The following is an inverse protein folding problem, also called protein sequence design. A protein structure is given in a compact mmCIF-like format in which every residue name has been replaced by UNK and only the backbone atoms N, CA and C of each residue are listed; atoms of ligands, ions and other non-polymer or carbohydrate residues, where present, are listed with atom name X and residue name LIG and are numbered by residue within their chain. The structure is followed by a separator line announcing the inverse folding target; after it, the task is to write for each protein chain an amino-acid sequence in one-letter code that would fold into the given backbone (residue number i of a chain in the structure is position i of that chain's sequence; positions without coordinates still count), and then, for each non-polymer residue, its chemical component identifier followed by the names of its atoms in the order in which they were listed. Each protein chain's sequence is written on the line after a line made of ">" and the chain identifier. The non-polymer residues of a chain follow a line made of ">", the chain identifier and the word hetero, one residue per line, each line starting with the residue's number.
data_IF_340338215628
#
_entry.id   IF_340338215628
#
_cell.length_a   1.000
_cell.length_b   1.000
_cell.length_c   1.000
_cell.angle_alpha   90.00
_cell.angle_beta   90.00
_cell.angle_gamma   90.00
#
_symmetry.space_group_name_H-M   'P 1'
#
loop_
_entity.id
_entity.type
_entity.pdbx_description
1 polymer ?
#
# COMPACT_ATOMS: atom_id res chain seq x y z
N UNK A 1 26.26 8.12 14.18
CA UNK A 1 24.99 7.58 14.69
C UNK A 1 23.64 7.68 15.87
N UNK A 2 22.44 7.06 15.39
CA UNK A 2 21.49 7.59 16.77
C UNK A 2 21.74 6.79 17.62
N UNK A 3 22.91 6.87 18.68
CA UNK A 3 23.09 6.38 19.66
C UNK A 3 21.78 6.06 21.07
N UNK A 4 21.28 7.23 21.43
CA UNK A 4 19.98 7.06 22.26
C UNK A 4 18.69 6.40 21.69
N UNK A 5 18.43 5.34 20.80
CA UNK A 5 17.44 4.43 19.99
C UNK A 5 17.98 3.12 21.12
N UNK A 6 16.94 3.19 22.07
CA UNK A 6 17.05 1.13 23.03
C UNK A 6 16.69 0.52 21.89
N UNK A 7 15.93 0.76 20.99
CA UNK A 7 15.91 -0.34 19.83
C UNK A 7 15.66 -0.15 18.22
N UNK A 8 15.94 -1.20 17.56
CA UNK A 8 15.72 -0.74 16.06
C UNK A 8 14.13 -0.87 15.22
N UNK A 9 13.91 0.95 15.86
CA UNK A 9 12.72 1.27 15.28
C UNK A 9 12.56 1.30 13.91
N UNK A 10 11.90 0.91 13.32
CA UNK A 10 11.41 1.46 11.82
C UNK A 10 10.86 2.87 11.82
N UNK A 11 11.21 3.46 10.95
CA UNK A 11 11.26 5.13 10.62
C UNK A 11 9.50 5.38 10.69
N UNK A 12 9.01 6.20 11.65
CA UNK A 12 7.13 6.17 11.41
C UNK A 12 6.71 6.80 9.85
N UNK A 13 7.57 6.83 9.34
CA UNK A 13 6.85 7.77 7.46
C UNK A 13 6.75 6.18 6.54
N UNK A 14 8.36 5.38 6.89
CA UNK A 14 7.96 4.15 6.19
C UNK A 14 7.12 2.81 6.84
N UNK A 15 6.82 2.93 8.09
CA UNK A 15 5.92 1.97 9.01
C UNK A 15 4.54 2.43 8.59
N UNK A 16 4.12 3.54 8.29
CA UNK A 16 3.03 4.50 7.79
C UNK A 16 2.72 3.66 6.47
N UNK A 17 3.95 4.01 5.67
CA UNK A 17 3.82 3.34 3.90
C UNK A 17 3.00 2.00 4.52
N UNK A 18 4.09 0.83 4.91
CA UNK A 18 3.80 -1.08 5.11
C UNK A 18 2.54 -1.19 5.71
N UNK A 19 2.09 0.02 6.49
CA UNK A 19 1.02 -0.62 7.50
C UNK A 19 -0.62 -0.48 6.14
N UNK A 20 -0.33 0.44 5.50
CA UNK A 20 -1.13 0.72 4.55
C UNK A 20 -1.11 -0.85 3.49
N UNK A 21 0.31 -1.24 2.80
CA UNK A 21 0.29 -2.46 2.26
C UNK A 21 -0.81 -3.50 2.88
N UNK A 22 -0.02 -3.84 4.09
CA UNK A 22 -0.38 -4.78 4.95
C UNK A 22 -2.10 -4.52 5.20
N UNK A 23 -2.71 -3.17 5.11
CA UNK A 23 -4.41 -3.20 5.49
C UNK A 23 -4.38 -3.68 4.47
N UNK A 24 -4.57 -3.50 3.26
CA UNK A 24 -4.97 -3.92 1.67
C UNK A 24 -4.93 -5.42 1.59
N UNK A 25 -3.70 -5.91 1.69
CA UNK A 25 -3.96 -7.47 2.05
C UNK A 25 -4.54 -8.22 2.88
N UNK A 26 -4.26 -7.81 3.97
CA UNK A 26 -5.42 -7.90 5.44
C UNK A 26 -7.29 -7.87 5.11
N UNK A 27 -7.53 -7.09 4.27
CA UNK A 27 -8.88 -7.08 3.72
C UNK A 27 -8.94 -8.11 2.17
N UNK A 28 -8.21 -8.00 1.63
CA UNK A 28 -8.23 -9.11 0.76
C UNK A 28 -8.22 -10.29 1.03
N UNK A 29 -7.60 -10.84 2.14
CA UNK A 29 -7.65 -12.45 2.86
C UNK A 29 -8.95 -12.46 3.87
N UNK A 30 -9.65 -11.76 3.79
CA UNK A 30 -11.01 -11.57 4.14
C UNK A 30 -11.70 -12.03 2.92
N UNK A 31 -11.51 -12.03 1.78
CA UNK A 31 -12.47 -12.02 0.74
C UNK A 31 -11.81 -13.28 -0.27
N UNK A 32 -10.61 -13.64 -0.35
CA UNK A 32 -9.79 -14.56 -1.15
C UNK A 32 -8.74 -15.47 -0.07
N UNK A 33 -9.18 -16.84 -0.35
CA UNK A 33 -8.05 -17.81 0.48
C UNK A 33 -6.61 -17.27 -0.04
N UNK A 34 -6.35 -16.27 0.07
CA UNK A 34 -4.58 -15.93 -0.22
C UNK A 34 -3.44 -17.06 0.75
N UNK A 35 -2.82 -18.07 -0.22
CA UNK A 35 -1.92 -19.46 0.48
C UNK A 35 -0.50 -18.75 0.11
N UNK A 36 -0.02 -17.76 -0.36
CA UNK A 36 1.41 -17.25 -0.85
C UNK A 36 1.43 -15.77 -1.42
N UNK A 37 2.27 -15.10 -0.97
CA UNK A 37 2.51 -13.20 -1.27
C UNK A 37 4.21 -13.72 -1.55
N UNK A 38 3.54 -12.75 -3.70
CA UNK A 38 5.08 -12.99 -4.01
C UNK A 38 5.60 -11.50 -3.44
N UNK A 39 6.90 -11.42 -2.78
CA UNK A 39 7.20 -10.04 -2.84
C UNK A 39 8.72 -9.88 -3.16
N UNK A 40 8.94 -8.36 -4.12
CA UNK A 40 9.72 -8.02 -4.68
C UNK A 40 11.02 -7.44 -3.82
N UNK A 41 12.03 -8.24 -3.19
CA UNK A 41 13.31 -8.04 -2.80
C UNK A 41 14.15 -6.94 -2.92
N UNK A 42 14.39 -5.84 -2.48
CA UNK A 42 15.84 -4.90 -3.09
C UNK A 42 16.92 -5.81 -1.89
N UNK A 43 18.34 -5.38 -2.64
CA UNK A 43 18.95 -5.38 -1.95
C UNK A 43 19.65 -4.00 -2.74
N UNK A 44 19.80 -3.50 -1.84
CA UNK A 44 20.32 -1.77 -1.97
C UNK A 44 21.76 -1.49 -1.26
N UNK A 45 23.02 -1.61 -1.73
CA UNK A 45 24.52 -1.20 -1.19
C UNK A 45 24.67 0.14 -1.15
N UNK A 46 24.37 0.74 0.42
CA UNK A 46 24.49 2.11 0.32
C UNK A 46 25.93 2.83 0.27
N UNK A 47 26.59 1.78 0.78
CA UNK A 47 27.92 2.31 0.42
C UNK A 47 28.89 2.34 -1.04
N UNK A 48 28.59 1.80 -1.41
CA UNK A 48 28.79 1.30 -2.85
C UNK A 48 27.85 2.62 -4.52
N UNK A 49 26.83 2.78 -3.46
CA UNK A 49 25.89 3.78 -4.65
C UNK A 49 25.84 5.46 -3.85
N UNK A 50 27.17 5.78 -2.28
CA UNK A 50 26.86 6.68 -2.00
C UNK A 50 28.13 7.59 -2.35
N UNK A 51 28.50 7.37 -3.59
CA UNK A 51 29.65 8.16 -4.04
C UNK A 51 31.14 8.59 -2.69
N UNK A 52 30.24 8.38 -1.80
CA UNK A 52 31.44 8.88 -0.69
C UNK A 52 33.13 7.82 -1.17
N UNK A 53 33.83 9.00 -0.97
CA UNK A 53 35.72 7.80 -1.13
C UNK A 53 35.98 7.42 -0.28
N UNK A 54 35.90 6.44 -0.41
CA UNK A 54 36.19 5.08 0.72
C UNK A 54 35.49 4.46 1.38
N UNK A 55 34.29 4.25 0.39
CA UNK A 55 33.36 3.65 1.59
C UNK A 55 33.46 2.01 0.99
N UNK A 56 33.34 1.46 1.90
CA UNK A 56 33.31 -0.69 1.85
C UNK A 56 32.03 -0.96 1.86
N UNK A 57 31.55 -1.59 0.92
CA UNK A 57 30.65 -2.36 1.04
C UNK A 57 29.98 -2.97 2.76
N UNK A 58 28.85 -3.09 2.98
CA UNK A 58 28.38 -4.15 4.39
C UNK A 58 28.24 -2.60 4.82
N UNK A 59 28.65 -1.83 5.00
CA UNK A 59 28.42 -1.15 6.29
C UNK A 59 27.23 -0.40 6.89
N UNK A 60 26.84 0.26 5.53
CA UNK A 60 25.82 1.24 5.30
C UNK A 60 24.31 0.25 6.01
N UNK A 61 23.20 1.20 5.96
CA UNK A 61 22.13 0.58 6.11
C UNK A 61 21.46 1.42 5.32
N UNK A 62 20.05 0.60 3.97
CA UNK A 62 19.23 1.46 3.69
C UNK A 62 17.86 0.99 4.24
N UNK A 63 17.22 2.33 4.56
CA UNK A 63 16.11 2.17 5.03
C UNK A 63 14.66 1.59 4.29
N UNK A 64 15.42 1.32 2.88
CA UNK A 64 14.20 0.31 2.07
C UNK A 64 14.39 -0.92 2.95
N UNK A 65 15.41 -1.28 2.88
CA UNK A 65 15.73 -2.59 3.00
C UNK A 65 14.96 -2.89 4.83
N UNK A 66 15.17 -2.14 5.58
CA UNK A 66 14.67 -2.02 7.02
C UNK A 66 13.22 -1.90 7.12
N UNK A 67 12.97 -1.31 6.25
CA UNK A 67 11.22 -1.56 5.96
C UNK A 67 10.96 -2.65 5.36
N UNK A 68 11.12 -3.13 4.01
CA UNK A 68 10.81 -4.63 3.49
C UNK A 68 10.89 -5.44 4.53
N UNK A 69 12.35 -6.06 5.33
CA UNK A 69 12.13 -7.05 6.20
C UNK A 69 11.07 -6.64 7.43
N UNK A 70 10.62 -5.99 7.62
CA UNK A 70 9.45 -5.58 8.73
C UNK A 70 8.08 -6.03 7.90
N UNK A 71 7.88 -5.78 6.25
CA UNK A 71 6.75 -5.85 5.56
C UNK A 71 6.90 -7.23 5.45
N UNK A 72 8.09 -8.03 5.29
CA UNK A 72 7.96 -9.70 4.80
C UNK A 72 7.67 -10.01 6.31
N UNK A 73 7.98 -9.63 7.12
CA UNK A 73 7.81 -10.52 8.43
C UNK A 73 6.28 -10.09 8.90
N UNK A 74 5.94 -8.95 8.55
CA UNK A 74 3.82 -9.03 8.88
C UNK A 74 3.80 -9.88 8.15
N UNK A 75 3.71 -9.94 6.91
CA UNK A 75 3.23 -10.36 5.42
C UNK A 75 3.24 -11.88 6.20
N UNK A 76 4.31 -12.46 6.53
CA UNK A 76 4.27 -14.06 6.74
C UNK A 76 3.56 -15.06 8.03
N UNK A 77 2.42 -13.62 8.69
CA UNK A 77 1.67 -13.63 9.72
C UNK A 77 0.63 -14.12 8.75
N UNK A 78 0.11 -13.52 7.68
CA UNK A 78 -1.13 -13.68 6.63
C UNK A 78 -0.54 -15.15 5.93
N UNK A 79 0.08 -15.19 5.15
CA UNK A 79 0.40 -16.23 4.46
C UNK A 79 1.77 -16.65 4.19
N UNK A 80 2.41 -17.54 3.11
CA UNK A 80 3.61 -17.85 3.35
C UNK A 80 4.08 -16.51 2.21
N UNK A 81 5.23 -15.93 2.52
CA UNK A 81 5.92 -15.02 1.35
C UNK A 81 7.42 -15.74 0.50
N UNK A 82 7.30 -15.55 -0.34
CA UNK A 82 8.58 -15.97 -1.14
C UNK A 82 9.10 -14.07 -1.48
N UNK A 83 10.94 -14.27 -1.74
CA UNK A 83 10.62 -13.14 -2.11
C UNK A 83 11.99 -13.47 -3.82
N UNK A 84 11.40 -12.41 -4.73
CA UNK A 84 12.27 -12.31 -5.66
C UNK A 84 13.14 -10.95 -6.07
N UNK A 85 13.91 -11.07 -6.60
CA UNK A 85 14.69 -10.03 -7.03
C UNK A 85 14.24 -9.41 -8.12
N UNK A 86 14.57 -8.02 -8.28
CA UNK A 86 13.73 -7.44 -9.36
C UNK A 86 14.29 -7.59 -10.87
N UNK A 87 15.32 -8.24 -11.14
CA UNK A 87 15.51 -8.69 -12.22
C UNK A 87 15.05 -9.92 -12.58
N UNK A 88 14.48 -10.87 -11.60
CA UNK A 88 14.15 -11.99 -12.27
C UNK A 88 12.48 -11.48 -12.52
N UNK A 89 11.98 -10.82 -11.94
CA UNK A 89 10.29 -9.76 -11.83
C UNK A 89 10.63 -9.69 -13.81
N UNK A 90 11.75 -8.84 -13.55
CA UNK A 90 11.94 -7.92 -15.25
C UNK A 90 11.73 -9.41 -16.25
N UNK A 91 12.52 -10.37 -15.95
CA UNK A 91 12.32 -11.48 -16.80
C UNK A 91 11.20 -11.94 -17.20
N UNK A 92 10.53 -12.56 -16.00
CA UNK A 92 8.99 -13.07 -16.15
C UNK A 92 8.02 -12.43 -16.81
N UNK A 93 8.42 -10.52 -16.49
CA UNK A 93 7.16 -9.83 -16.95
C UNK A 93 7.34 -9.84 -18.48
N UNK A 94 9.13 -10.17 -19.19
CA UNK A 94 9.13 -10.06 -20.78
C UNK A 94 8.20 -11.50 -21.12
N UNK A 95 8.63 -12.49 -20.54
CA UNK A 95 8.50 -14.03 -20.87
C UNK A 95 6.90 -13.67 -20.96
N UNK A 96 5.85 -13.35 -19.87
CA UNK A 96 4.69 -12.51 -20.36
C UNK A 96 4.07 -12.23 -20.93
N UNK A 97 4.89 -10.93 -21.94
CA UNK A 97 4.61 -10.43 -22.88
C UNK A 97 3.71 -8.91 -22.05
N UNK A 98 3.99 -9.02 -20.68
CA UNK A 98 3.35 -7.67 -19.93
C UNK A 98 3.91 -6.53 -20.08
N UNK A 99 3.38 -5.29 -20.58
CA UNK A 99 3.68 -4.21 -21.41
C UNK A 99 4.13 -3.36 -19.85
N UNK A 100 5.38 -2.48 -19.96
CA UNK A 100 5.46 -1.35 -18.68
C UNK A 100 5.86 0.14 -19.18
N UNK A 101 4.83 0.85 -18.59
CA UNK A 101 4.56 1.98 -19.14
C UNK A 101 5.98 2.80 -19.11
N UNK A 102 6.14 3.81 -19.48
CA UNK A 102 7.20 4.85 -18.96
C UNK A 102 6.82 5.89 -18.21
N UNK A 103 5.59 6.44 -18.09
CA UNK A 103 4.90 7.58 -17.93
C UNK A 103 4.65 7.06 -16.25
N UNK A 104 5.39 7.12 -15.22
CA UNK A 104 4.84 6.73 -13.64
C UNK A 104 3.37 7.29 -13.20
N UNK A 105 3.22 8.55 -13.91
CA UNK A 105 1.70 9.23 -13.27
C UNK A 105 0.90 8.62 -13.95
N UNK A 106 0.93 8.24 -15.27
CA UNK A 106 -0.46 7.15 -15.75
C UNK A 106 -1.11 6.04 -14.52
N UNK A 107 -2.31 6.13 -14.20
CA UNK A 107 -2.83 5.75 -13.11
C UNK A 107 -3.24 3.92 -14.40
N UNK A 108 -2.55 3.45 -14.74
CA UNK A 108 -2.58 2.47 -14.99
C UNK A 108 -2.14 0.52 -14.81
N UNK A 109 -2.64 -0.21 -15.11
CA UNK A 109 -1.71 -1.45 -14.98
C UNK A 109 -0.17 -1.83 -15.18
N UNK A 110 -0.13 -1.02 -16.05
CA UNK A 110 1.45 -1.42 -16.96
C UNK A 110 2.32 -0.31 -16.08
N UNK A 111 1.49 0.99 -15.22
CA UNK A 111 2.14 1.63 -14.90
C UNK A 111 2.93 1.28 -13.21
N UNK A 112 1.52 0.09 -12.43
CA UNK A 112 1.75 0.07 -11.17
C UNK A 112 1.15 -1.62 -11.02
N UNK A 113 0.80 -2.32 -11.84
CA UNK A 113 0.46 -3.64 -11.39
C UNK A 113 0.93 -4.76 -11.99
N UNK A 114 1.83 -4.75 -13.57
CA UNK A 114 2.02 -6.13 -14.40
C UNK A 114 3.43 -6.29 -13.67
N UNK A 115 4.41 -5.47 -12.71
CA UNK A 115 5.13 -6.24 -11.93
C UNK A 115 4.25 -6.85 -10.76
N UNK A 116 3.90 -6.69 -9.96
CA UNK A 116 2.70 -7.47 -9.27
C UNK A 116 2.42 -8.74 -9.86
N UNK A 117 1.51 -8.31 -10.73
CA UNK A 117 0.96 -9.98 -11.86
C UNK A 117 2.20 -10.66 -12.12
N UNK A 118 3.23 -10.45 -12.70
CA UNK A 118 4.16 -10.92 -12.97
C UNK A 118 5.03 -11.90 -11.68
N UNK A 119 5.29 -11.17 -10.28
CA UNK A 119 5.20 -11.46 -9.50
C UNK A 119 4.54 -13.10 -9.02
N UNK A 120 3.02 -12.72 -9.45
CA UNK A 120 2.10 -13.69 -8.76
C UNK A 120 2.63 -14.60 -9.83
N UNK A 121 2.87 -15.05 -10.61
CA UNK A 121 2.90 -15.77 -11.71
C UNK A 121 4.16 -16.75 -11.56
N UNK A 122 5.20 -16.30 -10.58
CA UNK A 122 6.11 -17.25 -10.18
C UNK A 122 5.31 -18.40 -9.01
N UNK A 123 4.46 -18.30 -8.88
CA UNK A 123 3.63 -19.66 -7.92
C UNK A 123 3.41 -20.68 -9.36
N UNK A 124 3.00 -20.58 -10.44
CA UNK A 124 2.65 -21.40 -11.63
C UNK A 124 3.76 -21.44 -12.68
N UNK A 125 5.22 -20.78 -12.47
CA UNK A 125 5.88 -20.70 -13.60
C UNK A 125 7.25 -20.86 -13.02
N UNK A 126 7.94 -21.61 -13.32
CA UNK A 126 9.59 -21.78 -12.63
C UNK A 126 10.62 -21.46 -14.03
N UNK A 127 11.72 -21.47 -13.55
CA UNK A 127 13.08 -21.16 -14.94
C UNK A 127 13.97 -22.24 -14.89
N UNK A 128 13.65 -23.11 -15.45
CA UNK A 128 14.23 -24.46 -15.20
C UNK A 128 15.51 -25.31 -16.60
N UNK A 129 16.64 -25.41 -15.90
CA UNK A 129 17.65 -26.16 -17.10
C UNK A 129 17.08 -26.89 -17.99
N UNK A 130 16.79 -27.40 -19.23
CA UNK A 130 16.69 -28.64 -19.71
C UNK A 130 17.92 -29.16 -20.40
N UNK A 131 18.00 -30.55 -20.99
CA UNK A 131 18.81 -31.04 -21.65
C UNK A 131 18.42 -31.76 -22.90
N UNK A 132 18.62 -31.35 -23.70
CA UNK A 132 17.70 -32.89 -24.50
C UNK A 132 19.20 -33.04 -25.87
N UNK A 133 18.17 -33.93 -26.66
CA UNK A 133 19.68 -34.29 -28.06
C UNK A 133 19.53 -33.30 -28.65
N UNK A 134 19.30 -32.01 -28.70
CA UNK A 134 19.32 -30.79 -29.64
C UNK A 134 19.92 -30.14 -29.01
N UNK A 135 20.40 -30.14 -27.49
CA UNK A 135 21.62 -29.06 -27.01
C UNK A 135 20.98 -28.73 -25.90
N UNK A 136 21.79 -27.83 -24.42
CA UNK A 136 21.28 -27.65 -23.08
C UNK A 136 20.75 -26.07 -23.04
N UNK A 137 20.06 -25.83 -22.18
CA UNK A 137 19.59 -24.21 -21.90
C UNK A 137 19.11 -24.21 -20.70
N UNK A 138 18.04 -23.42 -20.83
CA UNK A 138 16.93 -22.55 -19.73
C UNK A 138 15.79 -22.39 -20.47
N UNK A 139 14.28 -22.95 -19.77
CA UNK A 139 13.16 -22.30 -20.36
C UNK A 139 12.29 -22.23 -19.10
N UNK A 140 11.08 -21.52 -19.39
CA UNK A 140 10.23 -21.61 -18.53
C UNK A 140 8.96 -22.52 -18.42
N UNK A 141 8.80 -23.48 -17.48
CA UNK A 141 8.08 -24.72 -16.68
C UNK A 141 6.58 -23.62 -16.34
N UNK A 142 6.13 -24.55 -16.65
CA UNK A 142 4.76 -24.23 -16.32
C UNK A 142 3.54 -23.84 -17.02
N UNK A 143 2.37 -23.33 -16.49
CA UNK A 143 1.60 -22.47 -17.50
C UNK A 143 0.77 -21.49 -16.76
N UNK A 144 0.47 -20.19 -17.28
CA UNK A 144 -0.93 -19.15 -16.39
C UNK A 144 -1.14 -18.42 -18.00
N UNK A 145 -2.22 -17.83 -17.92
CA UNK A 145 -3.16 -17.27 -18.75
C UNK A 145 -3.35 -16.44 -17.80
N UNK A 146 -3.21 -15.07 -18.23
CA UNK A 146 -3.36 -13.66 -17.92
C UNK A 146 -4.65 -13.02 -18.30
N UNK A 147 -5.49 -13.12 -17.84
CA UNK A 147 -6.63 -12.40 -18.22
C UNK A 147 -7.14 -11.00 -17.70
N UNK A 148 -7.63 -10.06 -18.92
CA UNK A 148 -8.49 -8.80 -17.71
C UNK A 148 -9.04 -9.10 -16.44
N UNK A 149 -8.93 -7.56 -15.33
CA UNK A 149 -8.62 -7.81 -14.10
C UNK A 149 -9.24 -6.31 -14.39
N UNK A 150 -9.97 -5.64 -12.86
CA UNK A 150 -10.70 -4.64 -12.88
C UNK A 150 -9.38 -4.18 -12.18
N UNK A 151 -8.99 -2.61 -13.20
CA UNK A 151 -7.63 -1.72 -11.84
C UNK A 151 -8.59 -1.06 -11.02
N UNK A 152 -8.22 -0.87 -9.66
CA UNK A 152 -8.96 -0.02 -8.96
C UNK A 152 -7.58 0.63 -7.97
N UNK A 153 -7.59 2.15 -7.86
CA UNK A 153 -6.31 2.39 -7.43
C UNK A 153 -6.94 2.90 -5.67
N UNK A 154 -5.89 2.48 -4.98
CA UNK A 154 -6.07 2.25 -3.38
C UNK A 154 -5.41 3.21 -2.67
N UNK A 155 -5.79 4.25 -1.88
CA UNK A 155 -5.23 5.50 -1.14
C UNK A 155 -5.92 5.53 0.56
N UNK A 156 -5.21 6.14 1.32
CA UNK A 156 -5.73 6.36 2.56
C UNK A 156 -6.65 7.39 2.78
N UNK A 157 -7.30 7.36 3.20
CA UNK A 157 -8.38 8.39 3.87
C UNK A 157 -7.02 10.12 3.86
N UNK A 158 -7.26 11.36 3.25
CA UNK A 158 -6.56 12.30 3.66
C UNK A 158 -7.58 12.72 5.46
N UNK A 159 -7.02 12.36 6.05
CA UNK A 159 -7.39 13.05 7.59
C UNK A 159 -6.05 14.35 7.62
N UNK A 160 -7.15 14.87 8.26
CA UNK A 160 -5.93 16.04 8.46
C UNK A 160 -5.97 16.19 10.21
N UNK A 161 -4.45 15.91 10.53
CA UNK A 161 -4.06 16.03 11.50
C UNK A 161 -4.40 16.86 12.47
N UNK A 162 -4.24 17.03 14.12
CA UNK A 162 -4.09 18.53 14.58
C UNK A 162 -2.43 19.23 14.31
N UNK A 163 -2.98 20.26 14.18
CA UNK A 163 -2.25 21.43 13.76
C UNK A 163 -1.65 21.37 14.84
N UNK A 164 -0.20 21.88 15.49
CA UNK A 164 0.41 22.46 16.77
C UNK A 164 -0.10 23.45 17.52
N UNK A 165 -0.35 24.30 16.43
CA UNK A 165 -1.09 25.96 16.99
C UNK A 165 -2.15 25.58 17.34
N UNK A 166 -3.47 24.29 17.52
CA UNK A 166 -4.55 24.04 17.75
C UNK A 166 -4.28 22.73 18.81
N UNK A 167 -3.44 22.53 19.46
CA UNK A 167 -3.24 21.98 20.73
C UNK A 167 -2.68 22.20 21.47
N UNK A 168 -2.55 24.40 21.35
CA UNK A 168 -3.14 24.96 22.82
C UNK A 168 -4.53 24.85 23.34
N UNK A 169 -4.80 25.23 24.08
CA UNK A 169 -5.75 25.63 25.07
C UNK A 169 -6.41 26.58 24.58
N UNK A 170 -7.52 26.83 23.99
CA UNK A 170 -8.73 27.86 24.31
C UNK A 170 -8.55 27.90 26.32
N UNK A 171 -9.00 29.49 25.68
CA UNK A 171 -9.94 29.99 27.03
C UNK A 171 -10.97 29.37 27.66
N UNK A 172 -10.54 28.84 29.11
CA UNK A 172 -11.24 28.13 29.95
C UNK A 172 -10.65 26.65 29.77
N UNK A 173 -9.43 26.16 29.18
CA UNK A 173 -8.91 24.76 29.62
C UNK A 173 -9.02 23.76 28.98
N UNK A 174 -10.21 23.95 27.55
CA UNK A 174 -10.39 23.14 26.15
C UNK A 174 -9.98 23.29 25.41
N UNK A 175 -9.56 22.03 24.70
CA UNK A 175 -8.88 22.12 23.67
C UNK A 175 -9.84 22.10 21.93
N UNK A 176 -9.74 22.65 21.19
CA UNK A 176 -10.50 22.69 19.37
C UNK A 176 -10.86 21.95 19.58
N UNK A 177 -11.74 21.49 18.98
CA UNK A 177 -12.15 19.89 18.22
C UNK A 177 -11.28 20.14 16.67
N UNK A 178 -10.69 19.67 16.90
CA UNK A 178 -10.05 19.89 15.27
C UNK A 178 -9.03 18.63 14.75
N UNK A 179 -9.51 17.94 13.87
CA UNK A 179 -8.40 16.67 13.24
C UNK A 179 -8.60 15.54 14.15
N UNK A 180 -9.66 15.44 14.34
CA UNK A 180 -10.46 13.90 15.02
C UNK A 180 -10.78 13.06 13.53
N UNK A 181 -10.94 11.59 13.72
CA UNK A 181 -10.89 10.48 13.00
C UNK A 181 -12.51 10.10 13.46
N UNK A 182 -12.70 10.54 14.41
CA UNK A 182 -14.13 10.12 14.92
C UNK A 182 -14.62 11.42 14.37
N UNK A 183 -16.34 11.36 14.44
CA UNK A 183 -17.08 12.83 14.60
C UNK A 183 -17.86 12.73 15.34
N UNK A 184 -18.29 14.00 15.91
CA UNK A 184 -19.43 14.34 16.70
C UNK A 184 -20.88 13.22 17.17
N UNK A 185 -20.97 12.82 16.01
CA UNK A 185 -22.27 12.03 15.32
C UNK A 185 -21.93 10.74 15.71
N UNK A 186 -21.01 10.03 15.84
CA UNK A 186 -20.56 8.05 15.85
C UNK A 186 -19.97 8.28 14.70
N UNK A 187 -20.02 8.87 13.79
CA UNK A 187 -19.55 8.27 12.59
C UNK A 187 -18.00 8.32 12.08
N UNK A 188 -17.23 7.90 11.78
CA UNK A 188 -15.39 8.09 11.74
C UNK A 188 -15.12 8.49 10.56
N UNK A 189 -13.87 9.19 9.93
CA UNK A 189 -13.31 9.87 9.07
C UNK A 189 -13.13 8.14 7.84
N UNK A 190 -13.38 8.35 6.88
CA UNK A 190 -13.59 7.24 5.77
C UNK A 190 -14.69 6.41 6.30
N UNK A 191 -15.63 6.19 6.80
CA UNK A 191 -16.79 5.32 6.74
C UNK A 191 -17.39 5.78 5.36
N UNK A 192 -17.68 4.44 4.51
CA UNK A 192 -18.66 4.25 3.60
C UNK A 192 -20.18 4.27 3.59
N UNK A 193 -20.52 5.29 3.45
CA UNK A 193 -22.16 5.82 3.43
C UNK A 193 -23.00 5.99 1.99
N UNK A 194 -23.92 5.55 2.43
CA UNK A 194 -25.08 6.16 1.31
C UNK A 194 -26.07 7.20 1.98
N UNK A 195 -25.92 8.08 1.08
CA UNK A 195 -26.21 9.98 1.40
C UNK A 195 -27.57 10.23 0.09
N UNK A 196 -28.22 10.78 0.10
CA UNK A 196 -29.52 11.28 -0.97
C UNK A 196 -28.00 12.27 -1.98
N UNK A 197 -27.14 12.68 -2.02
CA UNK A 197 -25.70 12.94 -2.85
C UNK A 197 -24.99 11.81 -3.50
N UNK A 198 -25.35 10.71 -3.16
CA UNK A 198 -24.55 8.79 -3.79
C UNK A 198 -24.12 8.82 -2.54
N UNK A 199 -23.29 7.82 -2.78
CA UNK A 199 -22.59 7.00 -1.72
C UNK A 199 -20.78 7.39 -1.88
N UNK A 200 -20.54 7.53 -1.01
CA UNK A 200 -19.12 8.52 -0.52
C UNK A 200 -18.55 8.10 1.25
N UNK A 201 -17.37 8.95 1.40
CA UNK A 201 -16.92 8.56 2.41
C UNK A 201 -17.28 9.66 3.39
N UNK A 202 -17.27 9.37 5.08
CA UNK A 202 -17.41 10.89 5.74
C UNK A 202 -15.74 11.42 5.59
N UNK A 203 -16.11 12.96 5.74
CA UNK A 203 -14.76 13.60 5.92
C UNK A 203 -15.04 14.64 6.42
N UNK A 204 -15.81 14.75 7.32
CA UNK A 204 -15.90 15.86 8.65
C UNK A 204 -16.97 16.17 8.74
N UNK A 205 -17.25 16.95 10.34
CA UNK A 205 -18.84 16.99 10.57
C UNK A 205 -18.68 18.76 11.25
N UNK A 206 -19.82 18.89 10.70
CA UNK A 206 -20.61 20.23 11.46
C UNK A 206 -20.91 19.76 13.10
N UNK A 207 -21.56 20.72 13.43
CA UNK A 207 -22.44 20.96 14.68
C UNK A 207 -24.02 19.77 14.33
N UNK A 208 -24.75 19.73 13.15
CA UNK A 208 -25.68 19.20 12.88
C UNK A 208 -25.54 18.42 11.69
N UNK A 209 -24.44 18.14 10.70
CA UNK A 209 -23.71 17.76 9.45
C UNK A 209 -23.13 17.20 9.23
N UNK A 210 -22.66 15.97 8.70
CA UNK A 210 -21.64 15.49 8.42
C UNK A 210 -21.34 15.24 6.46
N UNK A 211 -20.03 15.78 6.36
CA UNK A 211 -19.35 15.98 5.39
C UNK A 211 -18.91 14.07 4.92
N UNK A 212 -19.25 14.76 3.26
CA UNK A 212 -19.63 13.42 2.49
C UNK A 212 -18.68 13.51 1.13
N UNK A 213 -17.55 13.10 0.93
CA UNK A 213 -16.94 13.07 -0.03
C UNK A 213 -16.46 11.99 -0.96
N UNK A 214 -16.33 11.81 -2.42
CA UNK A 214 -16.14 11.22 -3.40
C UNK A 214 -14.50 10.45 -3.38
N UNK A 215 -14.28 9.28 -4.14
CA UNK A 215 -13.11 8.49 -4.14
C UNK A 215 -11.82 9.57 -3.90
N UNK A 216 -12.34 10.48 -4.93
CA UNK A 216 -10.97 12.19 -5.17
C UNK A 216 -11.23 13.11 -4.12
N UNK A 217 -11.65 12.69 -2.74
CA UNK A 217 -12.09 13.43 -1.65
C UNK A 217 -12.62 14.80 -1.90
N UNK A 218 -13.06 14.86 -2.95
CA UNK A 218 -13.72 16.01 -3.70
C UNK A 218 -15.12 15.92 -2.78
N UNK A 219 -15.29 17.24 -1.99
CA UNK A 219 -16.76 17.10 -0.97
C UNK A 219 -18.32 16.94 -2.14
N UNK A 220 -18.90 15.88 -1.69
CA UNK A 220 -20.46 15.59 -2.43
C UNK A 220 -21.41 16.77 -1.67
N UNK A 221 -21.16 16.55 -0.59
CA UNK A 221 -21.75 17.74 0.40
C UNK A 221 -22.04 18.10 1.90
N UNK A 222 -22.83 18.82 2.26
CA UNK A 222 -22.68 18.50 3.94
C UNK A 222 -24.41 17.90 4.09
N UNK A 223 -24.51 16.56 4.80
CA UNK A 223 -25.73 16.03 4.71
C UNK A 223 -25.90 15.98 6.24
N UNK A 224 -27.19 16.20 6.63
CA UNK A 224 -28.32 15.78 8.03
C UNK A 224 -27.72 14.11 8.25
N UNK A 225 -27.50 14.31 9.67
CA UNK A 225 -26.88 12.81 10.09
C UNK A 225 -28.27 11.47 9.95
N UNK A 226 -29.54 12.40 9.99
CA UNK A 226 -30.34 11.60 9.92
C UNK A 226 -30.62 11.17 8.08
N UNK A 227 -30.18 11.73 7.44
CA UNK A 227 -30.03 11.44 5.69
C UNK A 227 -28.99 10.22 5.29
N UNK A 228 -28.47 9.51 6.60
CA UNK A 228 -27.27 9.00 6.25
C UNK A 228 -27.06 7.62 6.90
N UNK A 229 -26.81 6.71 5.44
CA UNK A 229 -26.64 5.52 5.87
C UNK A 229 -25.38 5.26 6.08
N UNK A 230 -24.59 4.22 7.20
CA UNK A 230 -23.28 3.27 7.68
C UNK A 230 -23.70 2.13 6.72
N UNK A 231 -22.44 2.35 5.06
CA UNK A 231 -22.43 0.86 4.64
C UNK A 231 -21.50 0.45 4.91
N UNK A 232 -20.40 0.85 5.70
CA UNK A 232 -19.21 0.08 6.30
C UNK A 232 -18.39 1.06 6.87
N UNK A 233 -17.81 0.53 8.49
CA UNK A 233 -16.77 1.36 8.88
C UNK A 233 -15.40 1.28 8.64
N UNK A 234 -14.69 2.60 8.56
CA UNK A 234 -13.14 2.61 8.30
C UNK A 234 -12.54 1.46 8.73
N UNK A 235 -11.91 1.17 7.44
CA UNK A 235 -10.69 0.60 7.52
C UNK A 235 -9.62 1.51 6.97
N UNK A 236 -9.41 2.27 6.82
CA UNK A 236 -8.73 3.54 6.42
C UNK A 236 -8.23 3.35 5.04
N UNK A 237 -9.15 2.65 4.36
CA UNK A 237 -9.02 2.81 2.78
C UNK A 237 -10.14 2.89 1.95
N UNK A 238 -9.92 3.87 1.00
CA UNK A 238 -10.32 4.90 -0.03
C UNK A 238 -9.92 3.31 -1.67
N UNK A 239 -10.94 3.26 -2.00
CA UNK A 239 -10.91 2.52 -3.33
C UNK A 239 -11.44 2.98 -4.69
N UNK A 240 -10.81 3.61 -5.71
CA UNK A 240 -11.40 4.70 -6.94
C UNK A 240 -10.90 3.41 -7.84
N UNK A 241 -12.29 2.84 -8.54
CA UNK A 241 -12.23 2.17 -9.61
C UNK A 241 -11.45 3.23 -10.63
#
# INVERSE_FOLDING_TARGET
>A
KFSNRKQGKLAPSIRANRQLELRVVSELTKIYPITDIYFEYVKADVDLTSGRKGAKSGKGFSSVMVGQKWAIEQLSQLATVHTRFGWQTSNLRKYLRLEKSKNKAEQSPESHANDGIALACFQFLDYWPFHNSNGHGYDWKGYVKVTNAPFAVIKRPPISRRQLHLMVFSKGGKRRKYGGSTTRHGFRKGDLVSSPKGIGYISGDTEKQLSVSDTSWKRLGQIAVSKIQLIRRSNGLIVSR
#
